data_IF_648161557311
#
_entry.id   IF_648161557311
#
_cell.length_a   1.000
_cell.length_b   1.000
_cell.length_c   1.000
_cell.angle_alpha   90.00
_cell.angle_beta   90.00
_cell.angle_gamma   90.00
#
_symmetry.space_group_name_H-M   'P 1'
#
loop_
_entity.id
_entity.type
_entity.pdbx_description
1 polymer ?
#
# COMPACT_ATOMS: atom_id res chain seq x y z
N UNK A 1 -6.89 18.20 16.34
CA UNK A 1 -5.44 17.73 16.32
C UNK A 1 -4.75 16.96 15.23
N UNK A 2 -4.18 17.40 14.51
CA UNK A 2 -3.12 16.73 13.12
C UNK A 2 -2.57 15.55 14.15
N UNK A 3 -3.30 14.39 13.42
CA UNK A 3 -2.46 12.93 13.96
C UNK A 3 -1.43 12.67 12.61
N UNK A 4 -0.06 11.83 13.05
CA UNK A 4 0.83 11.61 12.21
C UNK A 4 0.56 10.64 11.18
N UNK A 5 0.71 10.15 9.92
CA UNK A 5 0.76 9.48 9.53
C UNK A 5 2.29 8.74 8.85
N UNK A 6 2.26 7.64 8.80
CA UNK A 6 3.25 7.09 7.47
C UNK A 6 3.08 6.76 6.38
N UNK A 7 4.28 6.83 5.72
CA UNK A 7 4.01 6.29 3.80
C UNK A 7 5.09 6.27 3.28
N UNK A 8 4.88 5.00 2.74
CA UNK A 8 6.31 4.24 1.68
C UNK A 8 5.82 3.88 0.92
N UNK A 9 6.74 3.66 -0.17
CA UNK A 9 6.06 3.04 -1.48
C UNK A 9 7.05 2.29 -2.15
N UNK A 10 6.59 1.57 -3.38
CA UNK A 10 7.89 0.79 -4.03
C UNK A 10 8.65 -0.04 -3.32
N UNK A 11 7.24 -0.64 -2.54
CA UNK A 11 8.07 -2.06 -2.07
C UNK A 11 8.67 -2.97 -3.11
N UNK A 12 8.19 -3.29 -4.00
CA UNK A 12 8.78 -4.40 -4.70
C UNK A 12 9.14 -5.49 -4.23
N UNK A 13 8.30 -6.22 -3.37
CA UNK A 13 8.46 -7.47 -2.81
C UNK A 13 8.90 -8.65 -3.64
N UNK A 14 10.02 -9.22 -3.73
CA UNK A 14 10.04 -10.88 -4.64
C UNK A 14 10.96 -11.65 -4.55
N UNK A 15 11.09 -13.03 -5.04
CA UNK A 15 12.45 -13.36 -4.92
C UNK A 15 13.54 -13.16 -5.60
N UNK A 16 14.44 -12.27 -5.40
CA UNK A 16 15.30 -12.24 -6.12
C UNK A 16 16.50 -12.86 -6.50
N UNK A 17 16.88 -13.69 -7.90
CA UNK A 17 18.02 -14.67 -8.08
C UNK A 17 19.33 -14.16 -8.15
N UNK A 18 19.76 -13.32 -8.12
CA UNK A 18 21.17 -12.36 -8.31
C UNK A 18 21.57 -12.03 -6.84
N UNK A 19 22.52 -12.15 -6.35
CA UNK A 19 23.18 -11.91 -5.72
C UNK A 19 22.22 -12.46 -4.32
N UNK A 20 21.66 -13.70 -4.45
CA UNK A 20 20.87 -13.80 -2.90
C UNK A 20 21.21 -15.80 -2.33
N UNK A 21 20.66 -15.85 -1.45
CA UNK A 21 20.81 -16.96 -0.98
C UNK A 21 19.16 -17.40 -0.46
N UNK A 22 18.96 -18.51 -0.50
CA UNK A 22 17.39 -19.08 0.36
C UNK A 22 17.24 -19.66 1.36
N UNK A 23 17.33 -19.76 2.57
CA UNK A 23 17.19 -20.44 3.42
C UNK A 23 16.46 -21.89 3.39
N UNK A 24 16.67 -22.67 4.40
CA UNK A 24 16.02 -24.01 4.56
C UNK A 24 14.10 -23.78 4.76
N UNK A 25 14.08 -22.52 5.33
CA UNK A 25 12.11 -22.35 5.35
C UNK A 25 12.05 -21.55 3.71
N UNK A 26 12.71 -21.21 2.91
CA UNK A 26 12.34 -20.97 1.61
C UNK A 26 12.50 -19.16 1.54
N UNK A 27 12.54 -18.47 2.69
CA UNK A 27 13.34 -17.20 3.01
C UNK A 27 14.39 -16.62 1.69
N UNK A 28 14.00 -16.32 1.06
CA UNK A 28 15.42 -15.24 -0.08
C UNK A 28 15.68 -14.09 0.83
N UNK A 29 16.79 -14.19 0.51
CA UNK A 29 17.89 -13.38 1.77
C UNK A 29 17.57 -11.59 0.91
N UNK A 30 17.37 -11.62 -0.19
CA UNK A 30 16.79 -9.78 -0.57
C UNK A 30 15.69 -9.96 0.16
N UNK A 31 14.48 -10.81 0.11
CA UNK A 31 13.31 -10.27 0.38
C UNK A 31 13.16 -10.62 1.96
N UNK A 32 13.68 -11.16 2.58
CA UNK A 32 14.15 -10.65 4.07
C UNK A 32 14.51 -9.29 4.16
N UNK A 33 15.53 -8.56 3.38
CA UNK A 33 15.99 -7.28 3.94
C UNK A 33 14.77 -6.65 3.78
N UNK A 34 14.14 -6.70 2.62
CA UNK A 34 13.27 -5.98 2.13
C UNK A 34 11.86 -5.77 3.20
N UNK A 35 11.54 -7.00 3.76
CA UNK A 35 10.57 -7.00 4.79
C UNK A 35 11.06 -6.18 6.13
N UNK A 36 12.53 -6.34 6.74
CA UNK A 36 12.98 -5.81 7.12
C UNK A 36 13.34 -4.59 7.65
N UNK A 37 13.34 -3.71 6.46
CA UNK A 37 13.29 -2.19 6.24
C UNK A 37 11.87 -1.88 6.91
N UNK A 38 10.76 -2.92 5.89
CA UNK A 38 9.65 -2.23 6.13
C UNK A 38 8.96 -2.47 7.52
N UNK A 39 9.72 -3.66 8.36
CA UNK A 39 9.33 -3.48 9.86
C UNK A 39 9.75 -2.49 10.31
N UNK A 40 11.17 -1.76 10.39
CA UNK A 40 11.67 -0.83 10.77
C UNK A 40 11.40 0.61 10.58
N UNK A 41 10.61 0.72 9.14
CA UNK A 41 9.55 1.74 9.14
C UNK A 41 8.48 1.67 9.67
N UNK A 42 8.21 0.81 9.35
CA UNK A 42 6.66 0.43 10.74
C UNK A 42 7.04 1.04 12.39
N UNK A 43 7.93 0.18 12.89
CA UNK A 43 8.56 0.45 14.03
C UNK A 43 8.78 1.97 14.19
N UNK A 44 9.51 2.91 13.11
CA UNK A 44 9.63 4.18 13.78
C UNK A 44 8.45 4.74 13.45
N UNK A 45 7.52 4.96 12.43
CA UNK A 45 6.09 5.40 12.35
C UNK A 45 5.01 5.14 13.90
N UNK A 46 5.34 4.06 14.36
CA UNK A 46 4.61 3.77 15.81
C UNK A 46 5.23 4.47 17.05
N UNK A 47 7.00 5.03 17.11
CA UNK A 47 7.08 5.56 17.90
C UNK A 47 7.38 7.53 17.58
N UNK A 48 6.75 7.52 16.35
CA UNK A 48 6.44 8.82 15.92
C UNK A 48 4.81 9.11 15.93
N UNK A 49 4.20 8.45 16.54
CA UNK A 49 2.76 8.71 17.14
C UNK A 49 1.41 8.35 15.98
N UNK A 50 2.19 8.05 14.97
CA UNK A 50 1.34 7.35 13.89
C UNK A 50 0.28 6.32 14.17
N UNK A 51 -1.02 6.07 13.10
CA UNK A 51 -1.82 5.70 13.82
C UNK A 51 -2.57 4.49 12.21
N UNK A 52 -1.85 5.46 10.93
CA UNK A 52 -1.64 4.86 9.77
C UNK A 52 -0.42 4.74 8.89
N UNK A 53 -0.32 3.40 8.51
CA UNK A 53 0.58 3.24 7.71
C UNK A 53 -0.10 3.10 6.04
N UNK A 54 0.42 4.39 5.16
CA UNK A 54 0.43 4.14 3.87
C UNK A 54 0.84 3.59 2.72
N UNK A 55 0.92 2.95 2.05
CA UNK A 55 1.52 2.06 1.18
C UNK A 55 0.76 2.48 -0.30
N UNK A 56 2.01 3.44 -1.02
CA UNK A 56 1.04 4.13 -1.92
C UNK A 56 1.68 3.58 -3.15
N UNK A 57 1.85 2.49 -3.33
CA UNK A 57 1.58 1.01 -4.51
C UNK A 57 2.93 0.70 -4.28
N UNK A 58 2.78 -0.34 -5.89
CA UNK A 58 3.67 -1.53 -6.21
C UNK A 58 4.85 -2.14 -5.06
N UNK A 59 3.77 -2.63 -4.44
CA UNK A 59 3.95 -3.45 -2.77
C UNK A 59 4.24 -4.90 -3.83
N UNK A 60 3.88 -5.43 -5.03
CA UNK A 60 4.86 -6.68 -5.12
C UNK A 60 5.96 -6.54 -6.84
N UNK A 61 6.46 -6.90 -7.01
CA UNK A 61 7.42 -6.80 -7.95
C UNK A 61 6.73 -7.03 -9.65
N UNK A 62 6.46 -8.58 -9.55
CA UNK A 62 5.69 -9.21 -10.78
C UNK A 62 4.27 -8.91 -11.21
N UNK A 63 3.78 -8.66 -12.33
CA UNK A 63 2.74 -8.34 -12.95
C UNK A 63 2.11 -9.54 -12.53
N UNK A 64 0.93 -10.16 -12.20
CA UNK A 64 -0.05 -11.02 -12.51
C UNK A 64 0.09 -12.49 -11.52
N UNK A 65 1.78 -12.24 -11.17
CA UNK A 65 2.52 -13.67 -11.10
C UNK A 65 2.84 -13.18 -9.25
N UNK A 66 2.75 -13.75 -8.17
CA UNK A 66 3.05 -13.76 -7.25
C UNK A 66 3.74 -14.97 -6.44
N UNK A 67 5.05 -15.30 -6.14
CA UNK A 67 5.36 -16.51 -5.48
C UNK A 67 5.04 -16.86 -4.34
N UNK A 68 4.41 -17.90 -4.37
CA UNK A 68 3.68 -18.30 -2.72
C UNK A 68 4.75 -17.93 -1.16
N UNK A 69 5.55 -18.39 -1.63
CA UNK A 69 6.82 -17.68 -0.33
C UNK A 69 6.66 -15.64 0.02
N UNK A 70 7.03 -15.80 -1.23
CA UNK A 70 6.53 -14.13 -1.29
C UNK A 70 5.18 -13.69 -0.29
N UNK A 71 4.25 -13.95 -1.10
CA UNK A 71 2.94 -13.93 -1.01
C UNK A 71 2.94 -14.21 1.01
N UNK A 72 3.41 -15.28 1.21
CA UNK A 72 3.82 -16.17 2.69
C UNK A 72 4.21 -14.81 3.79
N UNK A 73 5.77 -14.46 3.51
CA UNK A 73 6.45 -13.58 4.17
C UNK A 73 5.63 -12.24 4.08
N UNK A 74 5.29 -11.73 3.07
CA UNK A 74 4.47 -10.66 2.96
C UNK A 74 3.45 -10.42 3.92
N UNK A 75 2.58 -11.47 3.67
CA UNK A 75 1.42 -11.57 4.43
C UNK A 75 1.47 -11.43 6.14
N UNK A 76 2.47 -12.30 6.76
CA UNK A 76 3.35 -12.30 8.09
C UNK A 76 3.63 -11.04 8.37
N UNK A 77 4.32 -10.72 7.66
CA UNK A 77 5.32 -8.96 8.31
C UNK A 77 3.72 -8.25 8.36
N UNK A 78 2.95 -7.74 7.59
CA UNK A 78 1.49 -7.08 7.37
C UNK A 78 0.59 -7.10 8.56
N UNK A 79 0.64 -8.52 8.97
CA UNK A 79 -0.19 -9.10 9.81
C UNK A 79 0.47 -8.78 11.29
N UNK A 80 1.67 -9.00 11.48
CA UNK A 80 2.75 -8.42 12.94
C UNK A 80 2.48 -6.62 12.71
N UNK A 81 2.57 -6.03 11.89
CA UNK A 81 2.05 -4.74 11.48
C UNK A 81 1.16 -4.16 12.25
N UNK A 82 0.14 -4.64 11.78
CA UNK A 82 -1.45 -5.14 12.48
C UNK A 82 -1.66 -5.19 13.65
N UNK A 83 -0.99 -6.37 14.15
CA UNK A 83 -1.52 -6.81 15.21
C UNK A 83 -0.59 -6.24 16.47
N UNK A 84 0.78 -6.63 16.36
CA UNK A 84 1.75 -5.37 17.59
C UNK A 84 1.96 -4.86 17.46
N UNK A 85 2.48 -3.79 16.34
CA UNK A 85 2.55 -2.30 16.20
C UNK A 85 1.04 -1.35 16.60
N UNK A 86 0.03 -1.95 16.35
CA UNK A 86 -1.71 -1.37 16.08
C UNK A 86 -1.34 -0.20 15.33
N UNK A 87 -0.82 -0.68 14.12
CA UNK A 87 -1.16 0.21 12.39
C UNK A 87 -2.89 0.26 11.98
N UNK A 88 -2.98 0.88 11.13
CA UNK A 88 -4.11 0.58 10.11
C UNK A 88 -3.66 0.96 8.74
N UNK A 89 -2.99 -0.02 8.32
CA UNK A 89 -2.36 -0.06 6.92
C UNK A 89 -3.19 -0.35 5.81
N UNK A 90 -3.31 0.75 5.24
CA UNK A 90 -3.75 1.44 3.40
C UNK A 90 -2.79 0.96 2.69
N UNK A 91 -3.51 0.40 1.58
CA UNK A 91 -2.61 -0.15 0.70
C UNK A 91 -3.26 0.69 -0.92
N UNK A 92 -2.58 1.16 -1.35
CA UNK A 92 -2.96 1.47 -3.04
C UNK A 92 -2.53 0.60 -4.14
N UNK A 93 -2.82 0.19 -5.18
CA UNK A 93 -2.82 -0.88 -6.60
C UNK A 93 -1.88 0.42 -6.84
N UNK A 94 -0.69 0.10 -6.88
CA UNK A 94 0.34 0.58 -8.33
C UNK A 94 0.68 -0.18 -9.24
N UNK A 95 0.92 0.12 -10.45
CA UNK A 95 0.83 -0.78 -11.82
C UNK A 95 1.48 -2.32 -12.00
N UNK A 96 2.10 -2.37 -10.73
CA UNK A 96 2.96 -3.52 -10.43
C UNK A 96 2.18 -4.57 -10.06
N UNK A 97 1.15 -4.08 -8.84
CA UNK A 97 0.42 -4.73 -8.52
C UNK A 97 -0.97 -5.21 -9.10
N UNK A 98 -1.44 -4.69 -10.46
CA UNK A 98 -2.32 -5.52 -11.59
C UNK A 98 -1.59 -6.57 -12.35
N UNK A 99 -2.84 -7.34 -12.47
CA UNK A 99 -2.64 -8.67 -13.93
C UNK A 99 -2.53 -7.44 -15.50
N UNK A 100 -3.57 -6.22 -15.16
CA UNK A 100 -3.39 -5.55 -16.20
C UNK A 100 -3.41 -4.39 -15.87
N UNK A 101 -3.92 -3.27 -16.91
CA UNK A 101 -3.27 -1.97 -17.22
C UNK A 101 -4.46 -1.43 -16.45
N UNK A 102 -5.81 -2.23 -15.75
CA UNK A 102 -7.03 -1.38 -15.49
C UNK A 102 -6.86 -1.64 -13.88
N UNK A 103 -7.52 -0.76 -13.07
CA UNK A 103 -7.38 -0.97 -11.72
C UNK A 103 -8.60 -1.61 -11.91
N UNK A 104 -8.80 -2.75 -11.55
CA UNK A 104 -9.60 -3.83 -11.26
C UNK A 104 -9.41 -4.22 -9.72
N UNK A 105 -10.30 -4.53 -8.99
CA UNK A 105 -9.46 -5.52 -7.44
C UNK A 105 -9.28 -6.24 -7.42
N UNK A 106 -10.27 -7.19 -7.96
CA UNK A 106 -10.12 -9.10 -8.40
C UNK A 106 -8.41 -9.23 -8.79
N UNK A 107 -8.30 -8.16 -10.17
CA UNK A 107 -7.33 -8.02 -10.90
C UNK A 107 -5.83 -7.48 -10.33
N UNK A 108 -5.49 -7.79 -8.75
CA UNK A 108 -4.83 -6.58 -7.87
C UNK A 108 -4.01 -7.65 -6.97
N UNK A 109 -2.93 -8.10 -7.32
CA UNK A 109 -2.06 -8.69 -5.88
C UNK A 109 -2.01 -8.64 -4.78
N UNK A 110 -2.11 -7.20 -4.40
CA UNK A 110 -2.23 -6.84 -3.02
C UNK A 110 -3.69 -7.40 -2.19
N UNK A 111 -4.64 -7.55 -3.14
CA UNK A 111 -5.73 -7.88 -2.88
C UNK A 111 -6.21 -8.90 -1.63
N UNK A 112 -5.44 -9.94 -2.03
CA UNK A 112 -5.32 -10.71 -0.95
C UNK A 112 -4.69 -10.28 0.68
N UNK A 113 -3.96 -9.69 0.76
CA UNK A 113 -3.60 -8.65 1.93
C UNK A 113 -5.44 -8.45 2.84
N UNK A 114 -6.32 -8.20 2.12
CA UNK A 114 -7.41 -8.07 2.85
C UNK A 114 -7.70 -8.83 3.81
N UNK A 115 -7.36 -9.70 4.09
CA UNK A 115 -8.11 -11.24 4.98
C UNK A 115 -7.67 -10.92 5.99
N UNK A 116 -6.17 -10.14 5.90
CA UNK A 116 -5.47 -9.70 7.03
C UNK A 116 -5.94 -8.36 8.31
N UNK A 117 -6.42 -7.76 7.38
CA UNK A 117 -7.20 -6.60 7.78
C UNK A 117 -6.07 -5.01 6.96
N UNK A 118 -5.53 -5.27 6.13
CA UNK A 118 -5.05 -4.29 5.33
C UNK A 118 -6.19 -3.72 4.42
N UNK A 119 -6.28 -2.38 4.67
CA UNK A 119 -7.33 -1.83 3.52
C UNK A 119 -6.96 -1.65 1.98
N UNK A 120 -7.51 -2.21 1.18
CA UNK A 120 -7.05 -2.37 -0.39
C UNK A 120 -7.89 -1.19 -1.03
N UNK A 121 -7.14 -0.48 -1.66
CA UNK A 121 -7.70 0.86 -2.19
C UNK A 121 -7.51 0.83 -3.32
N UNK A 122 -7.96 0.14 -4.55
CA UNK A 122 -8.02 -0.36 -5.96
C UNK A 122 -9.17 0.34 -6.52
N UNK A 123 -9.22 1.01 -7.96
CA UNK A 123 -10.64 1.29 -8.60
C UNK A 123 -10.10 2.49 -9.47
N UNK A 124 -11.43 3.04 -10.27
CA UNK A 124 -11.59 4.19 -10.98
C UNK A 124 -12.07 5.19 -10.13
N UNK A 125 -12.32 4.86 -8.85
CA UNK A 125 -12.86 5.86 -8.27
C UNK A 125 -11.80 6.20 -7.04
N UNK A 126 -11.44 7.67 -7.02
CA UNK A 126 -10.40 8.36 -5.90
C UNK A 126 -11.42 7.70 -4.31
N UNK A 127 -10.51 7.41 -3.59
CA UNK A 127 -10.92 7.06 -1.59
C UNK A 127 -10.50 7.92 -0.80
N UNK A 128 -11.29 8.36 0.21
CA UNK A 128 -10.91 9.36 1.02
C UNK A 128 -10.51 8.97 2.21
N UNK A 129 -9.40 9.35 3.14
CA UNK A 129 -9.73 8.67 4.25
C UNK A 129 -9.46 9.95 4.80
N UNK A 130 -10.00 10.36 6.47
CA UNK A 130 -9.60 11.13 7.33
C UNK A 130 -8.71 10.56 8.46
N UNK A 131 -7.32 11.68 8.83
CA UNK A 131 -6.51 11.15 9.79
C UNK A 131 -6.44 12.35 10.44
N UNK A 132 -7.10 12.46 11.71
CA UNK A 132 -6.93 13.39 12.47
C UNK A 132 -8.43 14.59 12.12
N UNK A 133 -7.55 16.04 11.36
CA UNK A 133 -8.19 17.01 10.84
C UNK A 133 -7.52 16.96 9.48
N UNK A 134 -7.09 16.03 8.76
CA UNK A 134 -6.55 16.24 7.51
C UNK A 134 -7.46 15.07 6.87
N UNK A 135 -7.53 15.33 5.67
CA UNK A 135 -8.72 14.57 4.97
C UNK A 135 -7.21 14.16 3.68
N UNK A 136 -6.60 12.54 3.75
CA UNK A 136 -5.77 11.86 2.62
C UNK A 136 -6.73 11.16 1.22
N UNK A 137 -6.59 12.62 -0.08
CA UNK A 137 -7.04 11.51 -0.92
C UNK A 137 -6.03 10.45 -1.56
N UNK A 138 -6.99 8.96 -2.11
CA UNK A 138 -6.22 8.12 -2.45
C UNK A 138 -6.63 7.43 -3.76
N UNK A 139 -5.60 7.75 -4.70
CA UNK A 139 -5.99 7.22 -6.01
C UNK A 139 -4.91 6.48 -6.72
N UNK A 140 -5.88 5.05 -6.75
CA UNK A 140 -4.84 3.71 -7.45
C UNK A 140 -4.19 4.13 -8.78
N UNK A 141 -3.28 3.39 -8.89
CA UNK A 141 -2.85 3.75 -10.73
C UNK A 141 -4.12 4.21 -11.64
N UNK A 142 -3.40 4.97 -12.59
CA UNK A 142 -4.66 5.32 -13.96
C UNK A 142 -3.42 5.25 -14.83
N UNK A 143 -3.61 4.23 -16.24
CA UNK A 143 -2.85 4.35 -17.16
C UNK A 143 -3.32 5.34 -18.14
N UNK A 144 -4.48 5.68 -17.84
CA UNK A 144 -4.60 6.84 -18.54
C UNK A 144 -4.83 7.95 -18.09
N UNK A 145 -3.45 8.96 -18.18
CA UNK A 145 -3.12 10.51 -17.48
C UNK A 145 -4.22 11.68 -17.69
N UNK A 146 -5.40 11.48 -18.66
CA UNK A 146 -6.47 12.20 -18.73
C UNK A 146 -7.61 12.09 -17.68
N UNK A 147 -7.57 10.38 -17.13
CA UNK A 147 -8.31 10.19 -16.01
C UNK A 147 -7.67 10.55 -14.98
N UNK A 148 -6.64 10.60 -14.62
CA UNK A 148 -5.78 10.95 -13.31
C UNK A 148 -6.52 12.45 -13.10
N UNK A 149 -5.84 13.80 -14.10
CA UNK A 149 -6.27 14.57 -14.27
C UNK A 149 -7.51 15.15 -13.97
N UNK A 150 -8.62 14.34 -14.63
CA UNK A 150 -10.46 14.71 -14.23
C UNK A 150 -10.36 14.33 -12.38
N UNK A 151 -9.93 12.54 -12.49
CA UNK A 151 -9.74 12.52 -10.72
C UNK A 151 -9.53 14.07 -10.18
N UNK A 152 -8.60 14.21 -10.11
CA UNK A 152 -7.71 15.70 -9.47
C UNK A 152 -8.65 16.72 -9.17
N UNK A 153 -9.22 17.26 -10.27
CA UNK A 153 -9.73 18.55 -10.93
C UNK A 153 -10.98 17.70 -9.57
N UNK A 154 -12.04 16.85 -9.73
CA UNK A 154 -13.21 16.58 -9.09
C UNK A 154 -12.93 16.57 -7.65
N UNK A 155 -11.71 15.92 -7.21
CA UNK A 155 -11.64 16.36 -5.77
C UNK A 155 -10.70 17.25 -5.26
N UNK A 156 -10.39 18.34 -6.28
CA UNK A 156 -9.99 20.29 -6.19
C UNK A 156 -11.30 20.62 -5.64
N UNK A 157 -12.18 20.35 -6.59
CA UNK A 157 -13.36 20.82 -6.48
C UNK A 157 -14.46 20.37 -5.37
N UNK A 158 -14.00 19.06 -5.20
CA UNK A 158 -15.48 19.00 -3.68
C UNK A 158 -14.20 19.93 -2.16
N UNK A 159 -13.16 19.73 -2.24
CA UNK A 159 -12.64 20.56 -1.26
C UNK A 159 -12.61 21.72 -1.22
N UNK A 160 -12.77 22.87 -2.43
CA UNK A 160 -13.45 23.44 -2.38
C UNK A 160 -14.74 24.32 -2.02
N UNK A 161 -16.07 23.45 -2.49
CA UNK A 161 -17.13 22.92 -2.41
C UNK A 161 -17.62 23.55 -0.82
N UNK A 162 -16.79 22.66 0.35
CA UNK A 162 -16.54 22.29 1.13
C UNK A 162 -16.73 23.48 2.08
N UNK A 163 -16.07 24.46 1.68
CA UNK A 163 -15.30 25.75 2.40
C UNK A 163 -16.46 26.84 2.27
N UNK A 164 -17.48 26.74 1.22
CA UNK A 164 -18.77 27.63 1.65
C UNK A 164 -19.53 27.79 2.19
N UNK A 165 -19.61 26.42 3.03
CA UNK A 165 -20.86 26.55 3.94
C UNK A 165 -20.64 26.92 5.41
N UNK A 166 -19.68 28.17 5.48
CA UNK A 166 -19.30 27.98 6.80
C UNK A 166 -19.45 29.16 7.22
#
# INVERSE_FOLDING_TARGET
MTLPYGVISDCHYHKWDAFSTTNAEGLNSRLEIQLEATKEAAIAMKKAGCKYMLVAGDTFHVRGTVSPSVLHYVTETYKWIINELDLTVVMLAGNHDLETNDSVYSANAAASLSSIGVVIVCGKRPHSIKIGDVTVHLISWRNNHAELISDLKALRKSVEGDNHDV
#
